data_IF_153222378685
#
_entry.id   IF_153222378685
#
_cell.length_a   1.000
_cell.length_b   1.000
_cell.length_c   1.000
_cell.angle_alpha   90.00
_cell.angle_beta   90.00
_cell.angle_gamma   90.00
#
_symmetry.space_group_name_H-M   'P 1'
#
loop_
_entity.id
_entity.type
_entity.pdbx_description
1 polymer ?
#
# COMPACT_ATOMS: atom_id res chain seq x y z
N UNK A 1 -65.88 -41.87 -42.27
CA UNK A 1 -64.94 -42.77 -41.60
C UNK A 1 -63.65 -42.12 -41.55
N UNK A 2 -62.66 -41.65 -41.07
CA UNK A 2 -62.63 -40.50 -39.99
C UNK A 2 -60.88 -39.85 -40.01
N UNK A 3 -61.60 -38.31 -39.71
CA UNK A 3 -60.16 -37.58 -40.41
C UNK A 3 -59.20 -37.49 -38.77
N UNK A 4 -57.82 -37.40 -39.48
CA UNK A 4 -57.00 -37.36 -38.93
C UNK A 4 -57.23 -36.46 -37.94
N UNK A 5 -56.86 -36.13 -36.33
CA UNK A 5 -56.53 -35.07 -36.20
C UNK A 5 -55.11 -34.81 -35.41
N UNK A 6 -54.39 -33.59 -36.14
CA UNK A 6 -53.07 -32.94 -36.04
C UNK A 6 -53.63 -32.36 -34.52
N UNK A 7 -52.23 -32.36 -33.82
CA UNK A 7 -52.57 -31.74 -32.34
C UNK A 7 -51.32 -30.36 -33.22
N UNK A 8 -52.05 -29.00 -32.47
CA UNK A 8 -50.65 -28.25 -32.79
C UNK A 8 -50.44 -27.99 -31.09
N UNK A 9 -49.33 -27.67 -31.10
CA UNK A 9 -48.38 -27.44 -29.87
C UNK A 9 -48.11 -25.92 -29.76
N UNK A 10 -48.98 -25.05 -28.90
CA UNK A 10 -48.70 -23.86 -28.74
C UNK A 10 -47.81 -23.69 -27.48
N UNK A 11 -46.76 -23.22 -27.70
CA UNK A 11 -45.52 -23.14 -27.06
C UNK A 11 -45.86 -21.57 -26.56
N UNK A 12 -46.27 -21.74 -25.17
CA UNK A 12 -46.02 -20.43 -24.67
C UNK A 12 -44.49 -19.59 -24.38
N UNK A 13 -44.11 -18.94 -24.56
CA UNK A 13 -42.89 -18.08 -24.18
C UNK A 13 -43.46 -17.17 -23.22
N UNK A 14 -43.35 -17.67 -22.04
CA UNK A 14 -43.60 -16.42 -20.37
C UNK A 14 -42.25 -16.05 -20.82
N UNK A 15 -42.02 -14.53 -20.57
CA UNK A 15 -41.46 -13.70 -20.55
C UNK A 15 -41.37 -12.84 -19.42
N UNK A 16 -40.67 -13.72 -18.38
CA UNK A 16 -40.49 -13.36 -16.68
C UNK A 16 -39.53 -12.30 -16.70
N UNK A 17 -40.08 -11.20 -16.20
CA UNK A 17 -39.14 -9.98 -15.93
C UNK A 17 -38.60 -10.83 -14.70
N UNK A 18 -36.94 -10.90 -14.75
CA UNK A 18 -36.40 -11.30 -13.77
C UNK A 18 -36.97 -9.95 -12.11
N UNK A 19 -36.66 -10.46 -11.54
CA UNK A 19 -36.50 -9.31 -10.38
C UNK A 19 -35.55 -8.43 -10.33
N UNK A 20 -35.65 -7.38 -10.41
CA UNK A 20 -34.20 -6.82 -10.42
C UNK A 20 -33.77 -6.98 -9.16
N UNK A 21 -32.44 -7.50 -8.96
CA UNK A 21 -31.73 -8.13 -7.75
C UNK A 21 -32.04 -6.75 -6.77
N UNK A 22 -32.39 -7.10 -5.67
CA UNK A 22 -32.92 -6.38 -4.70
C UNK A 22 -31.08 -6.22 -3.86
N UNK A 23 -30.92 -4.59 -3.90
CA UNK A 23 -29.42 -3.82 -3.64
C UNK A 23 -29.70 -4.50 -1.88
N UNK A 24 -29.20 -5.57 -1.74
CA UNK A 24 -28.54 -5.46 -0.04
C UNK A 24 -27.93 -4.25 0.20
N UNK A 25 -28.60 -3.28 0.94
CA UNK A 25 -28.26 -2.12 1.71
C UNK A 25 -26.56 -2.13 1.81
N UNK A 26 -26.11 -1.72 1.13
CA UNK A 26 -24.87 -1.44 1.13
C UNK A 26 -24.84 0.19 2.03
N UNK A 27 -24.06 -0.28 3.51
CA UNK A 27 -23.94 0.88 4.17
C UNK A 27 -22.53 2.02 3.60
N UNK A 28 -22.64 2.53 3.05
CA UNK A 28 -21.72 3.78 2.67
C UNK A 28 -21.32 4.38 4.12
N UNK A 29 -20.52 4.55 4.84
CA UNK A 29 -19.95 4.99 6.25
C UNK A 29 -20.00 6.62 5.61
N UNK A 30 -20.46 7.72 6.55
CA UNK A 30 -20.06 9.09 6.10
C UNK A 30 -18.55 9.50 5.94
N UNK A 31 -18.95 10.35 4.65
CA UNK A 31 -17.36 10.62 4.04
C UNK A 31 -16.16 11.40 5.57
N UNK A 32 -15.27 11.17 5.21
CA UNK A 32 -14.40 11.73 6.16
C UNK A 32 -13.40 12.51 5.93
N UNK A 33 -13.60 14.04 5.91
CA UNK A 33 -12.60 14.53 5.33
C UNK A 33 -10.85 15.23 6.73
N UNK A 34 -9.91 14.78 6.40
CA UNK A 34 -8.80 15.09 7.02
C UNK A 34 -8.12 16.24 6.19
N UNK A 35 -8.11 17.37 7.62
CA UNK A 35 -7.09 18.53 7.20
C UNK A 35 -7.52 19.40 5.66
N UNK A 36 -8.94 19.12 5.30
CA UNK A 36 -9.58 19.68 3.84
C UNK A 36 -8.73 19.02 3.17
N UNK A 37 -7.51 18.46 2.59
CA UNK A 37 -6.91 18.05 1.52
C UNK A 37 -7.20 16.50 1.36
N UNK A 38 -7.95 15.55 2.68
CA UNK A 38 -7.87 14.26 2.52
C UNK A 38 -9.60 14.18 2.19
N UNK A 39 -10.43 13.15 1.76
CA UNK A 39 -11.58 12.75 1.56
C UNK A 39 -10.99 10.83 1.39
N UNK A 40 -11.84 10.68 2.58
CA UNK A 40 -12.19 9.05 2.87
C UNK A 40 -13.20 8.56 3.07
N UNK A 41 -14.18 7.56 2.12
CA UNK A 41 -14.82 7.00 1.85
C UNK A 41 -14.93 5.68 2.62
N UNK A 42 -15.57 4.98 3.16
CA UNK A 42 -15.88 3.60 3.11
C UNK A 42 -17.06 2.97 3.06
N UNK A 43 -16.96 1.65 2.76
CA UNK A 43 -18.71 0.78 2.54
C UNK A 43 -17.90 -0.70 2.27
N UNK A 44 -18.68 -1.22 2.17
CA UNK A 44 -18.62 -2.50 2.04
C UNK A 44 -19.74 -3.32 0.90
N UNK A 45 -19.06 -4.07 0.32
CA UNK A 45 -20.12 -4.44 -1.60
C UNK A 45 -19.81 -5.93 -1.10
N UNK A 46 -20.35 -6.53 -2.24
CA UNK A 46 -20.01 -8.29 -2.79
C UNK A 46 -19.43 -7.99 -4.50
N UNK A 47 -18.48 -9.08 -4.04
CA UNK A 47 -17.98 -9.07 -5.94
C UNK A 47 -19.54 -9.48 -6.66
N UNK A 48 -19.78 -9.80 -8.26
CA UNK A 48 -20.70 -10.47 -9.16
C UNK A 48 -20.46 -11.83 -9.35
N UNK A 49 -21.14 -12.19 -10.45
CA UNK A 49 -21.58 -13.62 -10.51
C UNK A 49 -20.00 -14.13 -11.80
N UNK A 50 -18.92 -12.75 -11.99
CA UNK A 50 -17.32 -12.78 -12.55
C UNK A 50 -16.85 -12.64 -11.56
N UNK A 51 -17.08 -12.53 -10.21
CA UNK A 51 -15.75 -12.17 -9.33
C UNK A 51 -15.43 -10.84 -9.41
N UNK A 52 -16.03 -10.22 -9.86
CA UNK A 52 -15.80 -8.49 -9.85
C UNK A 52 -16.44 -7.79 -9.25
N UNK A 53 -15.53 -6.42 -8.96
CA UNK A 53 -15.97 -5.47 -8.07
C UNK A 53 -16.03 -4.33 -8.84
N UNK A 54 -16.88 -3.04 -8.93
CA UNK A 54 -16.94 -2.27 -10.08
C UNK A 54 -16.56 -1.06 -8.91
N UNK A 55 -15.92 -0.25 -8.81
CA UNK A 55 -15.57 1.00 -7.75
C UNK A 55 -15.92 2.25 -8.41
N UNK A 56 -16.69 2.95 -8.33
CA UNK A 56 -17.12 3.86 -8.84
C UNK A 56 -16.46 5.07 -7.89
N UNK A 57 -15.66 5.77 -7.83
CA UNK A 57 -14.42 6.88 -7.78
C UNK A 57 -14.94 8.32 -8.32
N UNK A 58 -15.71 9.06 -7.48
CA UNK A 58 -15.87 10.76 -7.67
C UNK A 58 -14.80 11.54 -7.41
N UNK A 59 -14.14 11.88 -8.79
CA UNK A 59 -12.77 12.73 -8.71
C UNK A 59 -13.39 14.23 -8.96
N UNK A 60 -12.75 15.47 -7.99
CA UNK A 60 -12.92 16.65 -8.20
C UNK A 60 -12.31 17.38 -9.16
N UNK A 61 -12.41 18.47 -9.82
CA UNK A 61 -11.63 19.36 -10.09
C UNK A 61 -9.99 19.99 -9.62
N UNK A 62 -9.93 19.57 -8.46
CA UNK A 62 -9.00 19.99 -7.08
C UNK A 62 -7.99 18.38 -7.20
N UNK A 63 -8.56 17.23 -7.23
CA UNK A 63 -7.86 16.00 -7.07
C UNK A 63 -6.67 16.01 -7.76
N UNK A 64 -6.23 15.54 -7.09
CA UNK A 64 -4.59 15.28 -7.67
C UNK A 64 -3.84 14.02 -7.93
N UNK A 65 -4.34 12.96 -6.70
CA UNK A 65 -3.68 11.42 -6.42
C UNK A 65 -5.87 11.15 -5.94
N UNK A 66 -5.97 9.54 -6.08
CA UNK A 66 -6.70 8.62 -5.24
C UNK A 66 -6.25 7.75 -5.31
N UNK A 67 -6.28 6.93 -3.74
CA UNK A 67 -6.18 5.31 -3.33
C UNK A 67 -7.29 5.02 -3.41
N UNK A 68 -7.53 3.37 -3.86
CA UNK A 68 -8.63 2.11 -4.26
C UNK A 68 -8.21 0.85 -3.10
N UNK A 69 -8.51 0.90 -1.72
CA UNK A 69 -7.64 -0.20 -1.26
C UNK A 69 -9.04 -1.29 -1.12
N UNK A 70 -9.04 -2.54 -1.09
CA UNK A 70 -10.03 -3.26 -0.96
C UNK A 70 -9.67 -4.62 -0.17
N UNK A 71 -10.06 -5.18 0.68
CA UNK A 71 -10.31 -5.97 1.14
C UNK A 71 -10.97 -7.01 1.15
N UNK A 72 -10.52 -8.50 1.42
CA UNK A 72 -11.84 -9.39 0.75
C UNK A 72 -12.02 -10.20 1.87
N UNK A 73 -12.77 -10.96 1.85
CA UNK A 73 -13.16 -11.74 3.23
C UNK A 73 -12.77 -13.58 2.87
N UNK A 74 -12.39 -13.94 2.00
CA UNK A 74 -11.73 -15.47 1.93
C UNK A 74 -10.16 -15.13 1.23
N UNK A 75 -10.25 -14.28 0.29
CA UNK A 75 -9.17 -14.71 -0.83
C UNK A 75 -8.25 -13.17 -1.30
N UNK A 76 -8.03 -13.08 -2.33
CA UNK A 76 -6.89 -11.97 -3.34
C UNK A 76 -7.62 -11.20 -3.99
N UNK A 77 -7.42 -9.77 -3.26
CA UNK A 77 -8.18 -8.79 -4.36
C UNK A 77 -7.13 -7.91 -5.26
N UNK A 78 -7.19 -8.62 -6.59
CA UNK A 78 -6.48 -8.00 -7.57
C UNK A 78 -7.05 -7.22 -8.76
N UNK A 79 -6.10 -5.70 -8.88
CA UNK A 79 -6.82 -4.44 -10.02
C UNK A 79 -6.96 -5.28 -11.18
N UNK A 80 -7.85 -5.20 -12.09
CA UNK A 80 -8.16 -5.76 -13.52
C UNK A 80 -7.85 -4.43 -14.03
N UNK A 81 -8.72 -3.07 -13.86
CA UNK A 81 -8.66 -2.22 -14.95
C UNK A 81 -8.76 -0.74 -14.26
N UNK A 82 -8.24 0.43 -14.50
CA UNK A 82 -8.47 1.73 -13.76
C UNK A 82 -8.91 2.52 -15.29
N UNK A 83 -10.29 2.74 -15.11
CA UNK A 83 -10.85 3.54 -16.35
C UNK A 83 -11.20 4.80 -15.95
N UNK A 84 -10.95 6.07 -16.90
CA UNK A 84 -11.26 7.03 -16.47
C UNK A 84 -12.58 7.56 -16.80
N UNK A 85 -12.97 8.81 -16.72
CA UNK A 85 -13.91 9.50 -17.04
C UNK A 85 -14.72 9.61 -18.43
N UNK A 86 -13.82 9.18 -19.51
CA UNK A 86 -14.03 8.96 -21.16
C UNK A 86 -14.10 7.50 -21.43
N UNK A 87 -14.39 6.69 -20.31
CA UNK A 87 -14.27 5.39 -20.42
C UNK A 87 -12.94 4.61 -21.09
N UNK A 88 -12.11 5.31 -21.18
CA UNK A 88 -10.67 4.87 -21.51
C UNK A 88 -10.32 3.90 -20.40
N UNK A 89 -9.16 2.63 -20.70
CA UNK A 89 -8.40 2.37 -19.73
C UNK A 89 -7.23 2.76 -19.93
N UNK A 90 -6.63 3.49 -18.73
CA UNK A 90 -5.49 4.69 -18.38
C UNK A 90 -4.38 3.24 -17.65
N UNK A 91 -5.09 2.11 -17.00
CA UNK A 91 -4.54 0.68 -16.43
C UNK A 91 -4.98 -0.37 -16.57
N UNK A 92 -4.29 -1.42 -17.25
CA UNK A 92 -4.62 -2.61 -17.38
C UNK A 92 -3.73 -3.65 -16.16
N UNK A 93 -4.01 -4.89 -16.36
CA UNK A 93 -3.08 -5.89 -15.29
C UNK A 93 -2.52 -6.42 -16.62
N UNK A 94 -2.79 -6.32 -17.87
CA UNK A 94 -1.99 -6.58 -19.18
C UNK A 94 -0.34 -6.40 -19.32
N UNK A 95 -0.57 -5.30 -18.71
CA UNK A 95 0.81 -3.77 -18.29
C UNK A 95 1.65 -4.53 -17.40
N UNK A 96 1.58 -5.19 -16.79
CA UNK A 96 1.62 -5.95 -15.26
C UNK A 96 2.64 -7.24 -16.16
N UNK A 97 2.98 -7.84 -17.24
CA UNK A 97 3.43 -8.95 -17.63
C UNK A 97 4.72 -8.91 -17.99
N UNK A 98 5.59 -8.88 -17.16
CA UNK A 98 7.05 -8.84 -17.26
C UNK A 98 7.79 -8.99 -15.86
N UNK A 99 9.11 -8.07 -15.96
CA UNK A 99 10.24 -8.39 -14.62
C UNK A 99 9.76 -6.97 -14.12
N UNK A 100 9.06 -6.20 -14.52
CA UNK A 100 8.74 -4.86 -13.81
C UNK A 100 7.76 -4.56 -13.06
N UNK A 101 8.21 -3.58 -12.07
CA UNK A 101 7.28 -3.41 -10.98
C UNK A 101 7.06 -1.95 -10.58
N UNK A 102 5.86 -1.92 -10.59
CA UNK A 102 5.51 0.08 -10.32
C UNK A 102 4.70 -0.15 -9.15
N UNK A 103 3.72 -1.35 -8.87
CA UNK A 103 2.60 -1.34 -7.83
C UNK A 103 2.16 -3.04 -7.29
N UNK A 104 2.22 -3.22 -6.33
CA UNK A 104 1.46 -4.23 -6.13
C UNK A 104 -0.31 -5.06 -6.07
N UNK A 105 -0.76 -3.60 -6.59
CA UNK A 105 -2.04 -4.08 -7.39
C UNK A 105 -2.88 -4.91 -8.00
N UNK A 106 -1.98 -5.84 -9.07
CA UNK A 106 -1.73 -7.03 -9.61
C UNK A 106 -1.58 -8.21 -9.47
N UNK A 107 -0.72 -8.29 -8.60
CA UNK A 107 -0.42 -9.54 -7.71
C UNK A 107 0.53 -9.24 -6.44
N UNK A 108 -0.52 -10.08 -5.97
CA UNK A 108 -0.47 -9.81 -4.06
C UNK A 108 -0.79 -11.84 -3.61
N UNK A 109 -0.13 -11.95 -2.61
CA UNK A 109 -0.58 -13.26 -1.98
C UNK A 109 -2.05 -13.25 -0.31
N UNK A 110 -2.34 -11.63 -0.63
CA UNK A 110 -2.80 -10.86 0.58
C UNK A 110 -4.35 -10.91 0.45
N UNK A 111 -4.87 -10.84 1.45
CA UNK A 111 -5.89 -10.51 1.70
C UNK A 111 -6.85 -9.06 1.24
N UNK A 112 -5.91 -7.98 1.72
CA UNK A 112 -6.17 -7.02 1.17
C UNK A 112 -4.86 -6.08 0.00
N UNK A 113 -5.22 -5.11 -0.72
CA UNK A 113 -4.77 -4.69 -2.28
C UNK A 113 -4.75 -3.40 -2.05
N UNK A 114 -4.28 -2.42 -2.40
CA UNK A 114 -4.22 -1.05 -2.58
C UNK A 114 -3.65 -1.03 -4.46
N UNK A 115 -4.73 0.07 -4.72
CA UNK A 115 -3.90 0.71 -6.06
C UNK A 115 -3.93 2.55 -5.76
N UNK A 116 -2.84 3.08 -5.67
CA UNK A 116 -2.94 4.47 -6.32
C UNK A 116 -2.27 4.80 -6.94
N UNK A 117 -3.20 6.30 -7.75
CA UNK A 117 -3.00 6.87 -9.06
C UNK A 117 -3.01 8.02 -9.23
N UNK A 118 -2.26 8.88 -9.59
CA UNK A 118 -1.21 8.53 -10.53
C UNK A 118 0.27 7.69 -9.59
N UNK A 119 0.71 7.00 -10.23
CA UNK A 119 1.67 5.90 -9.63
C UNK A 119 3.01 7.04 -9.91
N UNK A 120 3.10 7.81 -10.72
CA UNK A 120 4.54 8.57 -11.35
C UNK A 120 3.89 10.07 -12.28
N UNK A 121 5.11 10.68 -11.79
CA UNK A 121 4.82 12.38 -12.47
C UNK A 121 4.44 11.97 -14.07
N UNK A 122 4.30 10.94 -14.94
CA UNK A 122 4.38 10.59 -16.17
C UNK A 122 3.43 9.32 -16.66
N UNK A 123 2.30 9.49 -15.36
CA UNK A 123 0.94 8.84 -15.29
C UNK A 123 0.52 9.92 -15.94
N UNK A 124 -1.23 9.32 -16.39
CA UNK A 124 -1.90 10.48 -16.59
C UNK A 124 -2.42 10.79 -15.64
N UNK A 125 -2.72 12.32 -15.41
CA UNK A 125 -3.41 12.43 -14.53
C UNK A 125 -4.92 12.63 -13.99
N UNK A 126 -5.19 13.29 -13.14
CA UNK A 126 -6.47 13.02 -12.59
C UNK A 126 -7.54 14.38 -13.83
N UNK A 127 -8.35 13.10 -14.02
CA UNK A 127 -9.43 14.27 -14.43
C UNK A 127 -10.99 14.51 -14.00
N UNK A 128 -11.38 15.58 -13.73
CA UNK A 128 -12.85 15.24 -12.96
C UNK A 128 -13.84 14.70 -13.53
N UNK A 129 -14.67 14.04 -12.81
CA UNK A 129 -15.76 13.19 -13.40
C UNK A 129 -15.49 11.99 -12.59
N UNK A 130 -16.26 10.87 -12.86
CA UNK A 130 -16.40 9.15 -12.28
C UNK A 130 -15.32 8.45 -12.84
N UNK A 131 -14.46 8.17 -12.35
CA UNK A 131 -13.55 6.93 -12.53
C UNK A 131 -13.91 5.66 -12.00
N UNK A 132 -13.57 4.29 -12.97
CA UNK A 132 -13.86 2.99 -12.51
C UNK A 132 -13.14 2.28 -12.01
N UNK A 133 -12.60 1.75 -11.02
CA UNK A 133 -11.38 0.95 -10.37
C UNK A 133 -12.10 -0.41 -10.77
N UNK A 134 -12.15 -1.45 -11.50
CA UNK A 134 -12.68 -2.77 -11.47
C UNK A 134 -11.85 -3.64 -11.01
N UNK A 135 -12.32 -4.38 -9.50
CA UNK A 135 -11.36 -5.37 -9.08
C UNK A 135 -11.82 -6.79 -9.35
N UNK A 136 -11.23 -7.34 -8.90
CA UNK A 136 -11.72 -8.69 -9.33
C UNK A 136 -11.33 -9.64 -7.80
N UNK A 137 -11.87 -10.40 -6.81
CA UNK A 137 -11.50 -11.59 -5.57
C UNK A 137 -11.06 -12.49 -6.73
N UNK A 138 -10.30 -13.51 -6.74
CA UNK A 138 -9.57 -14.27 -6.84
C UNK A 138 -9.15 -15.42 -5.82
N UNK A 139 -9.19 -16.27 -5.78
CA UNK A 139 -8.61 -17.64 -5.18
C UNK A 139 -7.07 -17.54 -5.42
N UNK A 140 -6.20 -18.29 -3.92
CA UNK A 140 -5.40 -18.35 -4.45
C UNK A 140 -4.70 -19.50 -5.04
N UNK A 141 -5.38 -20.28 -5.50
CA UNK A 141 -5.44 -21.55 -6.41
C UNK A 141 -5.44 -21.13 -7.99
N UNK A 142 -5.99 -20.12 -7.76
CA UNK A 142 -6.65 -19.31 -9.01
C UNK A 142 -7.96 -19.44 -9.89
N UNK A 143 -8.62 -18.23 -10.48
CA UNK A 143 -9.84 -18.29 -10.25
C UNK A 143 -10.45 -17.30 -9.59
N UNK A 144 -11.95 -16.78 -10.28
CA UNK A 144 -12.33 -15.64 -9.41
C UNK A 144 -14.10 -16.36 -8.14
N UNK A 145 -13.47 -15.78 -7.50
CA UNK A 145 -14.76 -15.79 -5.97
C UNK A 145 -16.09 -15.10 -6.59
N UNK A 146 -17.08 -15.33 -6.99
CA UNK A 146 -18.26 -14.91 -7.08
C UNK A 146 -19.09 -14.93 -5.83
N UNK A 147 -19.73 -13.56 -5.23
CA UNK A 147 -20.20 -13.22 -4.33
C UNK A 147 -19.61 -13.28 -2.86
N UNK A 148 -18.56 -13.01 -3.19
CA UNK A 148 -17.61 -12.50 -1.93
C UNK A 148 -17.52 -11.33 -0.82
N UNK A 149 -17.40 -11.18 -0.03
CA UNK A 149 -17.51 -9.92 0.94
C UNK A 149 -16.48 -9.45 1.05
N UNK A 150 -16.41 -8.19 0.17
CA UNK A 150 -15.55 -7.16 -0.17
C UNK A 150 -15.95 -5.72 0.72
N UNK A 151 -14.59 -5.48 1.73
CA UNK A 151 -14.63 -4.35 1.78
C UNK A 151 -13.88 -3.02 1.09
N UNK A 152 -14.41 -2.08 1.22
CA UNK A 152 -13.52 -0.76 -0.03
C UNK A 152 -13.27 0.24 1.33
N UNK A 153 -11.53 1.19 1.00
CA UNK A 153 -11.94 2.48 1.31
C UNK A 153 -11.41 3.16 0.32
N UNK A 154 -11.34 3.97 -0.41
CA UNK A 154 -11.55 5.07 -1.26
C UNK A 154 -10.99 6.53 -0.67
N UNK A 155 -9.50 6.89 -1.10
CA UNK A 155 -9.50 8.23 -0.80
C UNK A 155 -9.04 8.61 -1.94
N UNK A 156 -9.52 10.34 -1.65
CA UNK A 156 -9.36 11.10 -2.90
C UNK A 156 -8.61 12.64 -2.16
N UNK A 157 -7.08 12.57 -2.57
CA UNK A 157 -6.40 13.70 -2.21
C UNK A 157 -6.36 15.30 -3.43
N UNK A 158 -6.74 16.34 -2.67
CA UNK A 158 -6.87 17.47 -3.14
C UNK A 158 -5.61 18.32 -2.91
N UNK A 159 -4.40 18.42 -3.84
CA UNK A 159 -2.91 18.88 -3.55
C UNK A 159 -2.65 20.02 -4.67
N UNK A 160 -3.02 21.57 -4.00
CA UNK A 160 -2.75 22.76 -4.38
C UNK A 160 -0.71 22.68 -5.03
N UNK A 161 -0.36 21.45 -4.60
CA UNK A 161 1.20 22.06 -4.42
C UNK A 161 1.79 20.38 -4.46
N UNK A 162 1.84 19.68 -5.43
CA UNK A 162 2.42 18.30 -5.51
C UNK A 162 4.18 18.11 -5.31
N UNK A 163 4.70 19.41 -5.29
CA UNK A 163 6.32 19.37 -5.02
C UNK A 163 6.52 19.56 -3.80
N UNK A 164 5.52 19.72 -3.04
CA UNK A 164 5.58 19.81 -1.36
C UNK A 164 4.74 18.94 -0.65
N UNK A 165 4.58 18.25 0.38
CA UNK A 165 4.04 17.20 1.18
C UNK A 165 4.64 17.16 2.48
N UNK A 166 3.51 16.79 3.53
CA UNK A 166 3.80 16.37 5.09
C UNK A 166 3.15 15.13 4.80
N UNK A 167 3.89 13.93 5.18
CA UNK A 167 3.38 12.27 5.84
C UNK A 167 3.24 12.86 7.35
N UNK A 168 2.03 11.95 7.96
CA UNK A 168 2.23 11.92 9.30
C UNK A 168 2.26 10.47 9.68
N UNK A 169 3.22 10.39 10.53
CA UNK A 169 3.60 9.09 11.05
C UNK A 169 3.09 9.01 12.54
N UNK A 170 3.06 7.70 12.65
CA UNK A 170 2.51 7.67 14.26
C UNK A 170 3.77 6.37 14.41
N UNK A 171 4.65 6.46 15.24
CA UNK A 171 5.46 5.57 15.38
C UNK A 171 4.94 4.81 16.57
N UNK A 172 4.76 3.69 16.92
CA UNK A 172 4.15 2.80 17.77
C UNK A 172 5.14 2.21 18.65
N UNK A 173 5.59 2.71 20.03
CA UNK A 173 6.44 1.51 20.58
C UNK A 173 5.45 -0.19 20.96
N UNK A 174 6.07 -1.24 20.85
CA UNK A 174 5.19 -2.25 21.14
C UNK A 174 5.63 -2.15 22.94
N UNK A 175 4.60 -3.10 23.78
CA UNK A 175 4.65 -2.92 25.08
C UNK A 175 5.97 -3.91 25.49
N UNK A 176 6.50 -3.90 26.42
CA UNK A 176 7.55 -4.14 27.03
C UNK A 176 9.03 -3.87 26.23
N UNK A 177 8.92 -3.33 25.04
CA UNK A 177 9.90 -2.67 24.59
C UNK A 177 10.86 -2.65 25.55
N UNK A 178 12.13 -2.83 26.46
CA UNK A 178 12.59 -2.05 27.38
C UNK A 178 13.76 -1.18 26.63
N UNK A 179 13.26 0.34 26.45
CA UNK A 179 14.50 0.96 25.90
C UNK A 179 15.68 1.29 27.19
N UNK A 180 16.15 0.56 26.66
CA UNK A 180 17.58 0.77 27.85
C UNK A 180 18.21 2.21 27.67
N UNK A 181 18.72 2.53 28.70
CA UNK A 181 19.38 4.34 28.84
C UNK A 181 19.86 4.68 27.50
N UNK A 182 19.24 5.52 26.76
CA UNK A 182 19.48 5.92 25.32
C UNK A 182 18.93 5.31 24.14
N UNK A 183 18.63 4.41 24.35
CA UNK A 183 17.63 3.43 23.22
C UNK A 183 16.92 4.80 22.39
N UNK A 184 15.40 5.15 23.53
CA UNK A 184 14.67 6.40 22.80
C UNK A 184 15.48 7.25 22.07
N UNK A 185 16.60 7.71 22.74
CA UNK A 185 17.09 9.04 22.26
C UNK A 185 17.68 8.72 20.82
N UNK A 186 18.56 7.53 20.93
CA UNK A 186 18.92 6.99 19.57
C UNK A 186 17.81 6.88 18.38
N UNK A 187 16.11 6.44 18.77
CA UNK A 187 15.97 6.48 17.63
C UNK A 187 15.15 7.87 17.38
N UNK A 188 14.89 8.82 18.35
CA UNK A 188 14.78 9.95 18.03
C UNK A 188 15.53 10.93 17.03
N UNK A 189 16.77 10.55 17.33
CA UNK A 189 18.10 10.91 16.16
C UNK A 189 18.21 10.16 14.85
N UNK A 190 17.16 8.75 14.73
CA UNK A 190 16.95 8.35 13.65
C UNK A 190 15.92 9.03 12.91
N UNK A 191 14.89 9.27 13.72
CA UNK A 191 13.76 10.25 13.42
C UNK A 191 13.60 11.11 12.42
N UNK A 192 14.71 11.74 13.03
CA UNK A 192 15.88 13.39 12.85
C UNK A 192 16.49 13.25 11.90
N UNK A 193 16.98 11.66 11.55
CA UNK A 193 17.86 12.09 10.36
C UNK A 193 17.11 11.20 9.10
N UNK A 194 15.76 10.93 9.19
CA UNK A 194 15.07 10.73 8.25
C UNK A 194 14.47 11.41 7.59
N UNK A 195 13.81 12.85 8.95
CA UNK A 195 13.19 13.72 8.35
C UNK A 195 13.49 14.90 7.90
N UNK A 196 15.30 15.20 8.18
CA UNK A 196 16.31 16.09 7.36
C UNK A 196 16.42 15.30 5.91
N UNK A 197 16.59 14.06 5.67
CA UNK A 197 17.16 13.73 4.21
C UNK A 197 15.93 13.90 3.73
N UNK A 198 14.31 13.29 4.28
CA UNK A 198 13.15 13.35 3.37
C UNK A 198 13.34 14.89 2.96
N UNK A 199 13.48 16.01 3.68
CA UNK A 199 13.21 17.22 3.94
C UNK A 199 13.93 17.69 2.23
N UNK A 200 15.13 17.19 1.99
CA UNK A 200 15.73 17.71 1.08
C UNK A 200 15.13 17.36 -0.86
N UNK A 201 13.66 16.44 -0.54
CA UNK A 201 12.67 16.15 -1.48
C UNK A 201 11.61 16.72 -1.46
N UNK A 202 11.63 18.03 -0.79
CA UNK A 202 10.09 18.62 -0.29
C UNK A 202 8.97 17.69 0.49
N UNK A 203 9.84 16.54 0.93
CA UNK A 203 8.69 15.64 2.03
C UNK A 203 8.94 16.02 3.13
N UNK A 204 7.99 16.93 3.97
CA UNK A 204 8.60 16.76 5.25
C UNK A 204 7.54 15.48 6.10
N UNK A 205 8.11 14.99 7.37
CA UNK A 205 7.75 13.70 8.21
C UNK A 205 7.35 14.14 9.86
N UNK A 206 6.08 14.58 9.81
CA UNK A 206 5.21 14.80 11.06
C UNK A 206 5.28 13.53 11.83
N UNK A 207 6.25 13.20 12.56
CA UNK A 207 6.74 11.85 13.12
C UNK A 207 6.21 12.19 14.85
N UNK A 208 4.93 11.58 15.43
CA UNK A 208 4.70 11.25 16.59
C UNK A 208 4.99 10.09 17.59
N UNK A 209 5.28 9.66 18.70
CA UNK A 209 5.73 8.87 19.28
C UNK A 209 4.24 8.19 20.09
N UNK A 210 3.97 6.54 20.48
CA UNK A 210 3.07 6.44 20.85
C UNK A 210 3.22 5.21 21.69
N UNK A 211 3.00 5.06 22.66
CA UNK A 211 2.75 3.35 23.35
C UNK A 211 1.67 2.53 22.96
N UNK A 212 1.78 1.30 23.21
CA UNK A 212 0.98 0.20 23.18
C UNK A 212 1.13 -0.95 23.83
N UNK A 213 0.04 -1.94 24.18
CA UNK A 213 -0.20 -3.21 24.21
C UNK A 213 0.40 -4.03 23.27
N UNK A 214 1.00 -3.76 22.02
CA UNK A 214 1.54 -5.07 21.10
C UNK A 214 2.43 -5.49 22.02
N UNK A 215 2.55 -7.04 20.92
CA UNK A 215 3.33 -8.00 21.64
C UNK A 215 4.95 -7.57 21.12
N UNK A 216 5.89 -7.40 22.09
CA UNK A 216 7.31 -6.66 21.05
C UNK A 216 7.95 -7.82 20.12
N UNK A 217 7.59 -8.98 19.90
CA UNK A 217 7.60 -10.20 18.66
C UNK A 217 6.86 -9.77 17.13
N UNK A 218 7.27 -8.44 16.65
CA UNK A 218 5.59 -7.94 15.91
C UNK A 218 5.59 -9.20 14.69
N UNK A 219 4.19 -9.49 14.05
CA UNK A 219 3.93 -9.76 12.91
C UNK A 219 4.48 -9.35 11.94
N UNK A 220 4.78 -10.40 10.64
CA UNK A 220 5.13 -9.80 9.68
C UNK A 220 4.02 -9.09 8.69
N UNK A 221 3.90 -8.23 8.38
CA UNK A 221 2.83 -7.42 7.59
C UNK A 221 2.47 -7.93 6.41
N UNK A 222 2.99 -8.90 6.36
CA UNK A 222 2.51 -10.00 4.66
C UNK A 222 0.94 -11.07 5.26
N UNK A 223 1.51 -10.98 6.44
CA UNK A 223 0.11 -11.94 7.32
C UNK A 223 -0.74 -11.37 8.21
N UNK A 224 -0.74 -9.86 8.35
CA UNK A 224 -1.49 -8.99 9.05
C UNK A 224 -1.79 -9.64 10.21
N UNK A 225 -2.44 -8.49 11.11
CA UNK A 225 -2.44 -8.83 12.51
C UNK A 225 -4.02 -7.87 12.66
N UNK A 226 -5.33 -8.66 13.44
CA UNK A 226 -6.12 -7.79 14.48
C UNK A 226 -5.56 -6.58 15.20
N UNK A 227 -4.46 -7.01 16.38
CA UNK A 227 -4.11 -6.58 16.76
C UNK A 227 -3.12 -5.26 16.70
N UNK A 228 -2.55 -5.52 15.44
CA UNK A 228 -1.93 -4.01 14.51
C UNK A 228 -3.10 -3.16 14.12
N UNK A 229 -4.54 -3.47 13.67
CA UNK A 229 -5.55 -2.39 12.94
C UNK A 229 -6.20 -2.04 14.60
N UNK A 230 -6.59 -2.79 15.43
CA UNK A 230 -7.29 -2.22 16.74
C UNK A 230 -6.03 -1.04 17.21
N UNK A 231 -4.91 -1.30 17.67
CA UNK A 231 -4.33 -0.12 17.69
C UNK A 231 -4.02 0.94 16.94
N UNK A 232 -3.84 0.72 15.61
CA UNK A 232 -3.44 1.54 14.60
C UNK A 232 -5.22 2.48 14.74
N UNK A 233 -6.03 2.15 14.71
CA UNK A 233 -7.31 2.35 14.65
C UNK A 233 -7.51 3.35 15.80
N UNK A 234 -6.78 3.44 17.16
CA UNK A 234 -6.94 3.99 18.29
C UNK A 234 -5.58 5.29 18.12
N UNK A 235 -4.55 4.84 17.43
CA UNK A 235 -3.49 6.22 17.38
C UNK A 235 -3.54 6.59 16.31
N UNK A 236 -4.23 6.62 15.30
CA UNK A 236 -3.85 7.02 13.65
C UNK A 236 -5.49 7.67 12.94
N UNK A 237 -5.04 8.87 12.27
CA UNK A 237 -5.76 9.09 11.29
C UNK A 237 -6.37 8.68 10.08
N UNK A 238 -7.26 8.70 9.49
CA UNK A 238 -6.92 8.78 7.94
C UNK A 238 -5.41 9.42 7.37
N UNK A 239 -5.28 8.84 6.27
CA UNK A 239 -3.81 9.54 5.99
C UNK A 239 -2.89 9.53 6.82
N UNK A 240 -2.36 8.83 8.57
CA UNK A 240 -1.82 8.43 8.51
C UNK A 240 -0.76 7.29 8.83
N UNK A 241 0.29 7.04 8.77
CA UNK A 241 1.31 6.14 8.15
C UNK A 241 1.47 5.67 9.62
N UNK A 242 0.93 4.21 9.85
CA UNK A 242 1.53 3.75 11.59
C UNK A 242 3.05 2.68 11.03
N UNK A 243 3.90 3.05 12.03
CA UNK A 243 5.49 2.16 12.53
C UNK A 243 5.07 1.96 13.73
N UNK A 244 5.22 0.21 13.78
CA UNK A 244 5.54 -0.34 14.81
C UNK A 244 6.72 -0.46 15.06
N UNK A 245 7.47 -0.37 16.36
CA UNK A 245 8.52 -0.71 16.72
C UNK A 245 8.63 -1.60 17.85
N UNK A 246 9.08 -2.81 17.73
CA UNK A 246 9.54 -3.79 18.57
C UNK A 246 10.96 -4.28 18.69
N UNK A 247 10.72 -5.39 19.73
CA UNK A 247 12.28 -6.16 20.04
C UNK A 247 12.60 -6.65 18.40
N UNK A 248 11.60 -7.71 18.19
CA UNK A 248 12.24 -8.54 16.66
C UNK A 248 10.80 -8.44 15.79
N UNK A 249 10.44 -9.66 14.91
CA UNK A 249 9.98 -10.03 13.94
C UNK A 249 9.90 -11.54 13.50
N UNK A 250 8.65 -11.81 13.88
CA UNK A 250 8.51 -13.17 13.52
C UNK A 250 8.48 -13.81 12.29
N UNK A 251 9.13 -15.12 12.08
CA UNK A 251 8.99 -16.14 11.01
C UNK A 251 10.82 -15.24 10.29
N UNK A 252 11.54 -14.15 10.33
CA UNK A 252 12.43 -13.98 9.75
C UNK A 252 13.68 -13.53 10.35
N UNK A 253 14.52 -14.18 11.00
CA UNK A 253 15.55 -13.65 12.04
C UNK A 253 16.42 -12.66 10.91
N UNK A 254 17.16 -11.57 10.88
CA UNK A 254 17.96 -10.69 10.44
C UNK A 254 17.52 -10.01 9.22
N UNK A 255 15.97 -9.97 9.50
CA UNK A 255 14.89 -8.06 8.68
C UNK A 255 15.17 -7.29 9.59
N UNK A 256 15.45 -6.22 9.06
CA UNK A 256 15.59 -4.79 9.96
C UNK A 256 14.14 -4.13 10.08
N UNK A 257 13.76 -4.30 8.76
CA UNK A 257 11.83 -3.91 8.83
C UNK A 257 11.39 -4.68 7.60
N UNK A 258 9.92 -4.51 7.56
CA UNK A 258 9.34 -4.66 6.50
C UNK A 258 8.02 -4.16 6.31
N UNK A 259 7.72 -3.29 5.44
CA UNK A 259 6.24 -2.65 5.04
C UNK A 259 5.26 -3.52 4.52
N UNK A 260 4.01 -2.71 4.51
CA UNK A 260 3.12 -3.77 3.93
C UNK A 260 3.01 -4.39 2.27
N UNK A 261 1.86 -3.96 1.15
CA UNK A 261 1.53 -3.76 0.08
C UNK A 261 2.35 -2.58 -0.24
N UNK A 262 2.70 -2.20 -1.61
CA UNK A 262 3.56 -1.56 -2.68
C UNK A 262 2.41 -1.16 -3.26
N UNK A 263 1.75 0.05 -2.75
CA UNK A 263 1.50 1.04 -1.79
C UNK A 263 0.62 -0.05 -0.46
N UNK A 264 0.97 0.32 0.64
CA UNK A 264 0.36 0.45 1.52
C UNK A 264 -1.22 1.34 2.03
N UNK A 265 -2.11 1.14 2.74
CA UNK A 265 -3.24 2.29 2.63
C UNK A 265 -2.83 3.15 4.00
N UNK A 266 -3.16 4.59 3.66
CA UNK A 266 -3.31 5.10 5.09
C UNK A 266 -4.67 5.37 5.87
N UNK A 267 -5.10 3.78 6.44
CA UNK A 267 -6.39 3.71 6.44
C UNK A 267 -6.33 2.73 7.90
N UNK A 268 -6.47 2.37 8.67
CA UNK A 268 -6.33 0.97 9.94
C UNK A 268 -6.49 0.06 9.19
N UNK A 269 -6.00 -0.74 9.21
CA UNK A 269 -6.48 -2.57 8.99
C UNK A 269 -5.42 -3.36 8.95
N UNK A 270 -5.57 -4.48 9.23
CA UNK A 270 -4.79 -5.49 9.45
C UNK A 270 -2.79 -5.38 8.85
N UNK A 271 -3.36 -5.38 7.75
CA UNK A 271 -1.81 -5.13 6.49
C UNK A 271 -1.54 -3.61 6.36
N UNK A 272 -1.66 -3.09 7.09
CA UNK A 272 -1.67 -1.39 6.70
C UNK A 272 -0.80 -0.81 8.11
N UNK A 273 0.53 -1.10 7.88
CA UNK A 273 1.66 -0.88 9.02
C UNK A 273 2.84 -1.28 8.08
N UNK A 274 3.68 -0.28 8.99
CA UNK A 274 5.68 -0.55 8.87
C UNK A 274 5.66 -1.73 10.47
N UNK A 275 6.77 -2.69 10.47
CA UNK A 275 6.85 -3.01 11.55
C UNK A 275 8.86 -2.89 11.41
N UNK A 276 9.52 -2.30 12.79
CA UNK A 276 10.67 -2.43 12.12
C UNK A 276 11.17 -3.23 13.96
N UNK A 277 12.28 -4.01 13.86
CA UNK A 277 12.88 -5.10 14.62
C UNK A 277 14.00 -4.12 15.31
N UNK A 278 14.03 -3.28 16.33
CA UNK A 278 14.39 -2.84 17.15
C UNK A 278 16.06 -3.71 17.44
N UNK A 279 15.83 -5.02 17.70
CA UNK A 279 17.14 -5.92 17.83
C UNK A 279 18.26 -6.05 17.01
N UNK A 280 18.32 -5.63 15.75
CA UNK A 280 18.98 -5.72 14.55
C UNK A 280 19.54 -4.35 14.47
N UNK A 281 19.41 -3.30 15.88
CA UNK A 281 19.95 -1.46 15.85
C UNK A 281 20.70 -2.16 17.01
N UNK A 282 20.76 -2.60 17.78
CA UNK A 282 21.91 -2.94 18.99
C UNK A 282 23.36 -3.55 18.86
N UNK A 283 24.21 -2.97 19.26
CA UNK A 283 25.64 -3.53 19.66
C UNK A 283 25.97 -4.51 20.77
N UNK A 284 26.96 -5.20 20.72
CA UNK A 284 27.11 -6.02 21.45
C UNK A 284 27.43 -5.47 22.89
N UNK A 285 27.09 -3.85 23.17
CA UNK A 285 27.27 -3.30 24.79
C UNK A 285 25.87 -3.52 24.75
N UNK A 286 24.70 -3.64 24.06
CA UNK A 286 23.45 -3.25 24.10
C UNK A 286 23.18 -1.69 24.31
N UNK A 287 23.56 -1.02 23.18
CA UNK A 287 23.53 0.18 22.78
C UNK A 287 23.16 0.12 21.12
N UNK A 288 22.40 1.37 20.78
CA UNK A 288 22.44 1.76 19.56
C UNK A 288 23.22 2.71 19.21
N UNK A 289 24.64 2.26 18.27
CA UNK A 289 25.57 3.37 18.13
C UNK A 289 25.09 4.46 17.02
N UNK A 290 25.36 5.56 17.07
CA UNK A 290 25.34 6.40 15.63
C UNK A 290 25.05 5.53 14.74
N UNK A 291 26.21 5.01 14.27
CA UNK A 291 26.17 4.07 12.57
C UNK A 291 24.13 3.48 12.39
N UNK A 292 24.55 2.56 13.73
CA UNK A 292 23.14 1.79 14.12
C UNK A 292 21.78 2.87 13.69
N UNK A 293 21.90 4.03 14.81
CA UNK A 293 20.55 4.85 14.97
C UNK A 293 20.46 5.60 13.15
N UNK A 294 21.86 5.54 12.45
CA UNK A 294 21.50 5.99 10.89
C UNK A 294 21.14 4.69 9.92
N UNK A 295 21.74 3.92 10.46
CA UNK A 295 20.73 2.84 9.64
C UNK A 295 19.31 2.34 10.00
N UNK A 296 19.20 2.80 11.28
CA UNK A 296 17.52 2.81 11.84
C UNK A 296 16.66 3.83 10.95
N UNK A 297 17.30 5.09 10.73
CA UNK A 297 17.08 5.97 9.85
C UNK A 297 16.67 5.42 8.25
N UNK A 298 17.83 4.85 8.31
CA UNK A 298 17.63 3.94 6.53
C UNK A 298 16.26 3.11 5.95
N UNK A 299 16.54 2.28 7.23
CA UNK A 299 15.02 1.51 7.44
C UNK A 299 13.75 1.88 7.44
N UNK A 300 13.55 2.94 8.57
CA UNK A 300 12.17 3.64 8.78
C UNK A 300 12.02 4.31 7.57
N UNK A 301 13.03 4.96 6.62
CA UNK A 301 13.12 5.55 5.34
C UNK A 301 12.33 4.63 4.25
N UNK A 302 13.16 3.32 4.14
CA UNK A 302 13.16 2.35 3.26
C UNK A 302 11.53 1.75 3.37
N UNK A 303 11.00 1.24 4.74
CA UNK A 303 10.21 0.87 4.68
C UNK A 303 8.61 1.59 4.66
N UNK A 304 9.02 2.81 4.75
CA UNK A 304 7.85 4.05 4.71
C UNK A 304 7.76 3.77 3.09
N UNK A 305 8.63 4.46 2.48
CA UNK A 305 8.94 4.41 0.92
C UNK A 305 8.43 3.32 -0.09
N UNK A 306 8.71 2.22 0.78
CA UNK A 306 7.24 0.77 0.30
C UNK A 306 5.89 1.02 0.55
N UNK A 307 5.85 1.44 1.91
CA UNK A 307 4.31 2.02 2.43
C UNK A 307 3.95 2.77 0.95
N UNK A 308 4.46 3.78 0.79
CA UNK A 308 4.07 5.00 -0.43
C UNK A 308 4.11 4.22 -1.35
N UNK A 309 4.64 3.53 -2.09
CA UNK A 309 4.07 2.66 -3.01
C UNK A 309 5.77 2.74 -3.88
N UNK A 310 6.80 3.00 -3.40
CA UNK A 310 8.70 2.65 -4.07
C UNK A 310 8.41 1.35 -3.81
N UNK A 311 8.74 0.47 -5.34
CA UNK A 311 9.35 -0.53 -4.70
C UNK A 311 10.79 -0.76 -4.79
N UNK A 312 11.44 -1.78 -4.77
CA UNK A 312 13.13 -2.18 -4.68
C UNK A 312 13.46 -2.03 -6.46
N UNK A 313 14.82 -1.29 -6.74
CA UNK A 313 14.96 -0.77 -7.94
C UNK A 313 15.16 -2.15 -8.36
N UNK A 314 15.97 -3.30 -7.70
CA UNK A 314 15.96 -4.03 -8.25
C UNK A 314 15.63 -5.09 -6.67
N UNK A 315 14.77 -6.48 -7.39
CA UNK A 315 14.70 -7.47 -6.29
C UNK A 315 15.47 -8.56 -5.76
N UNK A 316 15.65 -9.37 -4.95
CA UNK A 316 16.66 -9.73 -4.06
C UNK A 316 16.88 -10.95 -4.76
N UNK A 317 16.48 -11.40 -5.86
CA UNK A 317 16.72 -12.21 -6.94
C UNK A 317 17.61 -11.69 -8.47
N UNK A 318 17.62 -10.53 -8.44
CA UNK A 318 18.10 -10.08 -9.16
C UNK A 318 17.66 -9.92 -10.44
N UNK A 319 16.39 -10.53 -10.70
CA UNK A 319 15.65 -10.89 -11.84
C UNK A 319 14.83 -9.99 -11.84
N UNK A 320 13.87 -9.47 -11.04
CA UNK A 320 12.75 -8.16 -11.16
C UNK A 320 12.91 -6.84 -10.42
N UNK A 321 12.46 -5.64 -11.61
CA UNK A 321 13.26 -4.33 -11.28
C UNK A 321 12.19 -2.83 -10.77
N UNK A 322 12.22 -1.96 -10.28
CA UNK A 322 11.06 -1.33 -10.35
C UNK A 322 10.92 -1.13 -12.06
N UNK A 323 9.67 0.00 -12.41
CA UNK A 323 9.24 -0.13 -13.27
C UNK A 323 9.51 1.67 -13.88
N UNK A 324 10.18 2.23 -12.87
CA UNK A 324 11.12 3.33 -12.74
C UNK A 324 12.16 4.24 -13.95
N UNK A 325 11.76 4.86 -14.97
CA UNK A 325 13.25 5.10 -16.01
C UNK A 325 14.40 5.49 -15.66
N UNK A 326 14.46 6.14 -14.52
CA UNK A 326 15.58 6.42 -13.80
C UNK A 326 16.10 5.61 -13.15
N UNK A 327 16.26 4.72 -12.52
CA UNK A 327 16.65 3.57 -12.07
C UNK A 327 17.18 2.93 -12.61
N UNK A 328 19.16 2.59 -12.21
CA UNK A 328 19.88 1.59 -12.81
C UNK A 328 18.59 -0.04 -12.86
N UNK A 329 19.13 -0.85 -14.25
CA UNK A 329 19.04 -2.35 -14.42
C UNK A 329 20.11 -2.85 -14.12
N UNK A 330 20.07 -4.27 -13.12
CA UNK A 330 21.28 -4.51 -13.33
C UNK A 330 20.78 -6.59 -12.65
N UNK A 331 21.60 -7.05 -13.34
CA UNK A 331 21.07 -8.70 -13.38
C UNK A 331 22.13 -9.57 -12.44
N UNK A 332 22.86 -8.54 -12.06
CA UNK A 332 23.92 -9.67 -11.25
C UNK A 332 24.35 -9.22 -9.31
N UNK A 333 24.24 -9.49 -9.06
CA UNK A 333 24.54 -8.91 -7.31
C UNK A 333 25.59 -8.20 -7.27
N UNK A 334 26.65 -8.18 -7.76
CA UNK A 334 27.79 -7.26 -7.91
C UNK A 334 27.72 -5.98 -8.62
N UNK A 335 26.83 -6.18 -9.55
CA UNK A 335 26.63 -5.13 -10.48
C UNK A 335 25.58 -4.30 -10.13
N UNK A 336 24.21 -4.80 -9.67
CA UNK A 336 23.64 -4.30 -8.25
C UNK A 336 23.98 -3.36 -7.15
N UNK A 337 24.93 -3.87 -6.33
CA UNK A 337 25.69 -3.38 -5.68
C UNK A 337 26.22 -1.83 -6.11
N UNK A 338 26.97 -2.34 -6.78
CA UNK A 338 27.53 -1.22 -7.98
C UNK A 338 27.01 0.10 -8.00
N UNK A 339 25.87 -0.56 -8.80
CA UNK A 339 24.91 0.78 -9.73
C UNK A 339 23.67 1.29 -8.60
N UNK A 340 22.99 0.31 -8.28
CA UNK A 340 22.15 0.62 -7.05
C UNK A 340 22.70 0.53 -6.24
N UNK A 341 23.59 0.08 -5.16
CA UNK A 341 23.40 0.18 -3.72
C UNK A 341 23.80 1.07 -2.80
N UNK A 342 23.81 2.63 -3.61
CA UNK A 342 23.42 4.00 -2.71
C UNK A 342 22.09 4.23 -2.89
N UNK A 343 21.13 3.77 -3.89
CA UNK A 343 19.30 3.84 -3.83
C UNK A 343 19.00 3.40 -2.50
N UNK A 344 18.44 4.68 -1.82
CA UNK A 344 17.59 4.20 -0.85
C UNK A 344 16.84 2.54 -0.73
N UNK A 345 15.90 2.45 -1.79
CA UNK A 345 15.05 1.16 -2.48
C UNK A 345 16.02 0.01 -2.71
N UNK A 346 17.57 -0.05 -2.65
CA UNK A 346 17.80 -1.32 -2.34
C UNK A 346 17.92 -2.12 -1.86
N UNK A 347 17.83 -3.48 -2.00
CA UNK A 347 16.63 -4.59 -0.98
C UNK A 347 17.80 -4.92 0.25
N UNK A 348 19.10 -4.44 0.19
CA UNK A 348 19.86 -5.03 1.33
C UNK A 348 20.67 -4.06 1.50
N UNK A 349 21.03 -3.67 2.87
CA UNK A 349 22.06 -2.46 3.78
C UNK A 349 23.42 -2.66 2.76
N UNK A 350 23.96 -1.47 2.76
CA UNK A 350 24.93 -1.67 2.19
C UNK A 350 26.37 -0.91 3.18
N UNK A 351 26.06 -0.83 4.72
CA UNK A 351 26.73 -0.42 5.54
C UNK A 351 28.06 -1.59 6.26
N UNK A 352 28.89 -1.08 5.39
CA UNK A 352 30.01 -1.92 5.61
C UNK A 352 31.65 -1.05 5.62
N UNK A 353 32.43 -0.56 6.36
CA UNK A 353 32.27 -0.16 7.71
C UNK A 353 31.47 1.01 8.04
N UNK A 354 30.99 1.93 7.58
CA UNK A 354 30.59 3.31 6.79
C UNK A 354 28.70 3.42 6.06
N UNK A 355 27.97 3.79 6.78
CA UNK A 355 26.96 3.46 6.06
C UNK A 355 26.93 5.08 4.91
N UNK A 356 27.26 4.58 3.46
CA UNK A 356 26.88 5.74 2.34
C UNK A 356 25.79 6.43 2.45
N UNK A 357 25.60 7.90 2.28
CA UNK A 357 24.09 8.42 2.42
C UNK A 357 23.54 8.02 1.12
N UNK A 358 21.92 7.01 1.67
CA UNK A 358 21.31 6.66 0.36
C UNK A 358 20.46 7.85 -0.36
N UNK A 359 19.70 7.70 -0.96
CA UNK A 359 19.04 8.65 -2.27
C UNK A 359 18.38 7.84 -2.36
N UNK A 360 16.99 8.68 -2.86
CA UNK A 360 15.83 8.38 -3.39
C UNK A 360 16.30 8.86 -5.26
N UNK A 361 15.55 8.83 -6.13
CA UNK A 361 15.63 9.38 -8.04
C UNK A 361 14.77 10.31 -7.77
N UNK A 362 14.59 10.85 -9.00
CA UNK A 362 13.43 12.03 -9.20
C UNK A 362 12.16 11.18 -8.97
N UNK A 363 12.29 10.06 -10.02
CA UNK A 363 10.95 9.50 -10.43
C UNK A 363 10.65 8.62 -8.84
N UNK A 364 10.97 8.22 -8.17
CA UNK A 364 10.99 7.76 -6.55
C UNK A 364 10.33 8.49 -5.77
N UNK A 365 11.15 10.03 -5.24
CA UNK A 365 10.44 11.15 -4.98
C UNK A 365 9.53 11.49 -5.98
N UNK A 366 8.66 11.31 -7.04
CA UNK A 366 7.73 11.43 -7.87
C UNK A 366 6.52 10.62 -7.19
N UNK A 367 6.92 9.05 -7.10
CA UNK A 367 5.84 8.46 -6.14
C UNK A 367 5.56 8.40 -5.12
N UNK A 368 6.19 9.34 -4.34
CA UNK A 368 6.35 9.50 -2.78
C UNK A 368 5.11 10.67 -2.74
N UNK A 369 5.48 11.41 -3.50
CA UNK A 369 4.53 13.14 -3.44
C UNK A 369 2.95 12.79 -4.26
N UNK A 370 3.15 11.57 -5.25
CA UNK A 370 1.67 11.30 -5.48
C UNK A 370 0.89 10.47 -4.48
N UNK A 371 1.64 10.00 -3.22
CA UNK A 371 0.79 9.20 -2.49
C UNK A 371 -0.12 9.87 -1.44
N UNK A 372 -1.38 9.12 -1.87
CA UNK A 372 -2.51 9.87 -1.19
C UNK A 372 -2.47 10.60 0.10
N UNK A 373 -1.35 9.87 1.26
CA UNK A 373 -1.35 10.25 2.57
C UNK A 373 -0.16 11.44 2.88
N UNK A 374 0.54 11.77 2.01
CA UNK A 374 1.53 12.84 1.65
C UNK A 374 0.88 14.59 1.23
N UNK A 375 0.98 14.91 2.31
CA UNK A 375 0.03 16.42 2.00
C UNK A 375 0.08 17.79 2.77
#
# INVERSE_FOLDING_TARGET
MDPGMRWAAVLAVLVGCAPEPTTSETGTEPEVRVDGMLTTTTWSTRSDQDGEVDVPIEVGDATTSLMVSLSTTQERPILLQLIDPSGEVVLDERDWRGDEKLTHAFDVLRKTNALNWPVRRTDEPLWAGTWHAIWASEHQEGGRNPDDGVDLVVMTKDDPDPAQATITVRLVWADGVELGVGHEAAVQAAVQTWQRDWAAYGLSVDATFHTSDMDPTLPFTANGDLAVEAIAAEVADPGDIVVFLGDSMVYKPGVFGTGPNTPGTPYPGEYHFVAVALDMFIDPSGAISTDLARLLSETLSHETAHFMGVPHVVESDWARYDALPDTPRCTTEATCESQAGRNLMFPFSQCKPSCPVRTLTPDQVGVLQHYVGAR
#
